data_IF_804427041476
#
_entry.id   IF_804427041476
#
_cell.length_a   1.000
_cell.length_b   1.000
_cell.length_c   1.000
_cell.angle_alpha   90.00
_cell.angle_beta   90.00
_cell.angle_gamma   90.00
#
_symmetry.space_group_name_H-M   'P 1'
#
loop_
_entity.id
_entity.type
_entity.pdbx_description
1 polymer ?
#
# COMPACT_ATOMS: atom_id res chain seq x y z
N UNK A 1 -6.71 38.21 -7.25
CA UNK A 1 -7.12 36.50 -7.18
C UNK A 1 -6.08 35.82 -7.94
N UNK A 2 -5.14 35.61 -6.70
CA UNK A 2 -4.56 34.21 -7.44
C UNK A 2 -4.71 33.44 -6.41
N UNK A 3 -4.81 31.73 -7.74
CA UNK A 3 -5.43 30.54 -6.40
C UNK A 3 -3.93 30.02 -6.40
N UNK A 4 -3.46 29.45 -5.74
CA UNK A 4 -2.30 28.82 -5.35
C UNK A 4 -2.80 27.03 -5.41
N UNK A 5 -1.97 26.69 -7.03
CA UNK A 5 -1.97 26.03 -7.30
C UNK A 5 -2.64 24.42 -6.18
N UNK A 6 -3.32 24.13 -6.93
CA UNK A 6 -3.78 22.26 -6.52
C UNK A 6 -2.66 22.03 -6.51
N UNK A 7 -2.07 21.38 -5.13
CA UNK A 7 -1.30 20.51 -5.27
C UNK A 7 -1.48 19.65 -6.12
N UNK A 8 -0.62 18.47 -6.72
CA UNK A 8 -0.83 17.46 -7.55
C UNK A 8 -1.19 16.57 -6.21
N UNK A 9 -2.02 16.19 -6.53
CA UNK A 9 -2.42 15.01 -6.01
C UNK A 9 -1.40 14.02 -5.22
N UNK A 10 -0.92 14.14 -4.95
CA UNK A 10 0.27 12.92 -4.37
C UNK A 10 0.20 11.66 -5.21
N UNK A 11 0.78 11.69 -6.15
CA UNK A 11 0.40 9.94 -7.10
C UNK A 11 0.57 9.13 -6.44
N UNK A 12 -0.58 8.36 -6.27
CA UNK A 12 -0.75 6.90 -5.32
C UNK A 12 0.64 6.59 -5.21
N UNK A 13 1.09 6.41 -3.86
CA UNK A 13 2.26 5.80 -3.63
C UNK A 13 2.32 4.10 -4.15
N UNK A 14 3.25 4.18 -5.24
CA UNK A 14 3.16 2.87 -5.70
C UNK A 14 4.75 2.20 -4.87
N UNK A 15 3.93 0.90 -4.04
CA UNK A 15 5.48 0.13 -3.43
C UNK A 15 5.58 -1.48 -3.90
N UNK A 16 6.49 -1.07 -3.73
CA UNK A 16 7.04 -3.18 -4.32
C UNK A 16 7.19 -4.15 -2.95
N UNK A 17 6.84 -4.69 -3.03
CA UNK A 17 6.99 -5.69 -2.21
C UNK A 17 8.25 -6.36 -1.88
N UNK A 18 8.99 -6.65 -1.27
CA UNK A 18 10.38 -6.89 -0.63
C UNK A 18 10.23 -8.63 -0.29
N UNK A 19 9.18 -8.97 0.78
CA UNK A 19 8.92 -10.39 1.18
C UNK A 19 7.56 -10.54 0.80
N UNK A 20 7.49 -11.82 0.22
CA UNK A 20 5.88 -12.37 0.42
C UNK A 20 4.98 -12.23 1.78
N UNK A 21 4.24 -11.71 1.75
CA UNK A 21 2.81 -11.49 2.74
C UNK A 21 1.71 -12.33 2.59
N UNK A 22 1.38 -13.90 2.63
CA UNK A 22 0.28 -14.42 3.22
C UNK A 22 -0.60 -14.18 4.15
N UNK A 23 -1.89 -14.40 4.29
CA UNK A 23 -2.13 -14.53 5.30
C UNK A 23 -2.72 -15.56 5.31
N UNK A 24 -1.26 -16.24 5.75
CA UNK A 24 -1.63 -17.91 6.82
C UNK A 24 -2.72 -18.56 6.98
N UNK A 25 -3.64 -18.64 6.77
CA UNK A 25 -4.29 -19.97 7.48
C UNK A 25 -5.05 -19.73 9.22
N UNK A 26 -6.08 -18.31 9.28
CA UNK A 26 -6.39 -18.34 10.51
C UNK A 26 -6.40 -16.74 10.68
N UNK A 27 -7.61 -16.51 10.96
CA UNK A 27 -7.56 -14.99 11.44
C UNK A 27 -6.93 -14.73 12.70
N UNK A 28 -5.77 -14.03 12.35
CA UNK A 28 -4.84 -14.14 13.60
C UNK A 28 -4.36 -12.68 13.59
N UNK A 29 -4.51 -11.63 13.58
CA UNK A 29 -4.70 -10.36 13.59
C UNK A 29 -5.29 -10.00 12.34
N UNK A 30 -6.67 -9.48 13.26
CA UNK A 30 -7.55 -8.66 12.22
C UNK A 30 -7.01 -7.13 12.37
N UNK A 31 -5.89 -6.59 11.16
CA UNK A 31 -5.18 -5.69 11.13
C UNK A 31 -7.05 -4.76 10.78
N UNK A 32 -6.86 -3.54 12.33
CA UNK A 32 -7.72 -3.02 12.26
C UNK A 32 -9.50 -2.70 11.43
N UNK A 33 -10.12 -3.72 12.60
CA UNK A 33 -11.76 -3.57 12.07
C UNK A 33 -12.53 -4.16 11.17
N UNK A 34 -11.85 -4.89 10.18
CA UNK A 34 -12.81 -5.78 8.89
C UNK A 34 -12.39 -5.65 7.76
N UNK A 35 -11.20 -5.12 7.63
CA UNK A 35 -10.38 -5.01 6.51
C UNK A 35 -9.55 -6.32 6.47
N UNK A 36 -9.44 -7.07 5.21
CA UNK A 36 -8.38 -8.56 5.01
C UNK A 36 -7.32 -8.13 4.78
N UNK A 37 -6.26 -8.60 5.01
CA UNK A 37 -4.72 -8.51 5.07
C UNK A 37 -4.91 -8.74 3.59
N UNK A 38 -3.43 -7.64 2.77
CA UNK A 38 -3.10 -7.55 1.36
C UNK A 38 -2.58 -9.45 1.45
N UNK A 39 -2.95 -9.88 0.44
CA UNK A 39 -1.46 -11.13 -0.22
C UNK A 39 -1.14 -10.80 -1.49
N UNK A 40 0.56 -10.97 -1.39
CA UNK A 40 1.09 -10.53 -2.55
C UNK A 40 2.84 -11.43 -1.98
N UNK A 41 3.24 -11.36 -3.13
CA UNK A 41 4.57 -12.25 -3.16
C UNK A 41 5.77 -11.18 -3.23
N UNK A 42 6.80 -11.07 -2.88
CA UNK A 42 8.38 -10.56 -3.20
C UNK A 42 8.37 -10.30 -4.79
N UNK A 43 8.68 -9.20 -5.19
CA UNK A 43 8.03 -8.28 -6.52
C UNK A 43 7.10 -7.71 -7.11
N UNK A 44 5.81 -7.83 -5.92
CA UNK A 44 4.69 -6.75 -6.71
C UNK A 44 4.21 -5.66 -6.30
N UNK A 45 4.22 -5.11 -7.07
CA UNK A 45 3.94 -3.85 -7.04
C UNK A 45 2.27 -3.62 -6.30
N UNK A 46 2.21 -3.01 -5.32
CA UNK A 46 1.15 -2.43 -4.95
C UNK A 46 1.30 -1.02 -4.65
N UNK A 47 -0.30 -0.35 -4.63
CA UNK A 47 -0.76 0.87 -5.16
C UNK A 47 -1.29 0.69 -3.43
N UNK A 48 -0.57 2.12 -2.70
CA UNK A 48 -1.27 2.58 -1.62
C UNK A 48 -2.49 3.32 -2.00
N UNK A 49 -3.76 2.63 -1.09
CA UNK A 49 -4.96 3.65 -1.11
C UNK A 49 -5.30 4.75 -0.28
N UNK A 50 -4.41 4.79 0.67
CA UNK A 50 -4.04 5.37 2.21
C UNK A 50 -2.96 6.00 2.31
N UNK A 51 -3.28 6.94 1.93
CA UNK A 51 -1.72 7.95 2.29
C UNK A 51 -1.09 7.84 4.33
N UNK A 52 -2.53 8.08 5.37
CA UNK A 52 -2.33 7.63 6.63
C UNK A 52 -1.97 6.33 6.81
N UNK A 53 -0.57 5.92 7.39
CA UNK A 53 -0.66 4.42 7.93
C UNK A 53 -1.34 4.80 9.65
N UNK A 54 -2.45 3.53 9.53
CA UNK A 54 -3.04 3.25 10.82
C UNK A 54 -2.08 2.33 11.39
N UNK A 55 -1.29 2.80 12.16
CA UNK A 55 0.14 2.43 13.16
C UNK A 55 0.84 1.39 12.65
N UNK A 56 1.55 1.68 11.80
CA UNK A 56 2.76 0.77 11.09
C UNK A 56 2.06 -0.23 9.55
N UNK A 57 0.81 -0.60 9.52
CA UNK A 57 -0.25 -0.61 8.69
C UNK A 57 -0.64 0.44 7.35
N UNK A 58 -0.42 -0.33 6.33
CA UNK A 58 -0.79 0.36 4.93
C UNK A 58 -1.97 0.08 4.35
N UNK A 59 -2.42 0.80 3.53
CA UNK A 59 -3.64 -0.06 3.15
C UNK A 59 -3.62 0.40 1.57
N UNK A 60 -3.29 -0.93 1.03
CA UNK A 60 -3.27 -0.96 -0.91
C UNK A 60 -3.96 -2.05 -1.23
N UNK A 61 -3.50 -1.82 -2.81
CA UNK A 61 -4.30 -2.81 -3.48
C UNK A 61 -3.03 -3.61 -4.65
N UNK A 62 -3.57 -4.68 -4.45
CA UNK A 62 -1.90 -5.60 -5.23
C UNK A 62 -2.80 -5.54 -6.64
N UNK A 63 -1.64 -4.92 -7.46
CA UNK A 63 -1.78 -4.49 -9.10
C UNK A 63 -1.72 -6.14 -9.75
N UNK A 64 -0.91 -7.39 -9.43
CA UNK A 64 -1.12 -8.75 -9.67
C UNK A 64 -2.37 -9.26 -9.58
N UNK A 65 -2.84 -9.40 -8.39
CA UNK A 65 -4.20 -9.42 -7.93
C UNK A 65 -5.22 -9.03 -8.41
N UNK A 66 -5.77 -7.66 -8.23
CA UNK A 66 -6.20 -6.84 -7.89
C UNK A 66 -7.13 -6.84 -6.57
N UNK A 67 -6.48 -7.79 -5.38
CA UNK A 67 -6.94 -7.56 -4.15
C UNK A 67 -6.50 -6.56 -3.27
N UNK A 68 -7.20 -5.87 -2.44
CA UNK A 68 -7.16 -4.83 -1.53
C UNK A 68 -6.50 -5.43 -0.07
N UNK A 69 -6.25 -4.53 0.67
CA UNK A 69 -5.69 -4.89 1.72
C UNK A 69 -5.02 -4.39 2.91
N UNK A 70 -4.88 -4.85 4.06
CA UNK A 70 -3.77 -4.24 5.17
C UNK A 70 -2.50 -5.20 4.82
N UNK A 71 -1.24 -3.72 4.93
CA UNK A 71 -0.12 -5.04 4.71
C UNK A 71 1.24 -4.23 5.87
N UNK A 72 2.09 -4.39 6.00
CA UNK A 72 2.90 -3.78 6.90
C UNK A 72 4.02 -3.29 5.62
N UNK A 73 3.72 -1.55 6.23
CA UNK A 73 4.81 -1.17 5.46
C UNK A 73 6.39 -1.58 5.22
N UNK A 74 6.47 -2.47 6.08
CA UNK A 74 8.30 -2.71 6.06
C UNK A 74 7.94 -4.00 5.43
N UNK A 75 7.39 -4.52 5.23
CA UNK A 75 7.60 -5.58 3.63
C UNK A 75 7.88 -5.30 2.40
N UNK A 76 7.51 -4.09 2.17
CA UNK A 76 7.65 -3.26 1.10
C UNK A 76 8.28 -1.52 1.17
N UNK A 77 8.92 -1.56 -0.31
CA UNK A 77 9.95 -0.75 -0.28
C UNK A 77 8.95 0.15 -1.88
N UNK A 78 8.78 1.86 -1.18
CA UNK A 78 8.47 2.75 -2.03
C UNK A 78 8.83 2.41 -3.22
N UNK A 79 8.51 2.36 -4.57
CA UNK A 79 8.81 2.43 -5.58
C UNK A 79 9.72 3.82 -6.14
N UNK A 80 10.75 4.07 -5.93
CA UNK A 80 11.40 5.26 -6.52
C UNK A 80 10.96 5.98 -8.18
N UNK A 81 9.74 5.75 -8.54
CA UNK A 81 9.52 6.12 -9.59
C UNK A 81 9.37 8.24 -9.43
N UNK A 82 10.55 8.44 -9.50
CA UNK A 82 10.76 9.36 -9.30
C UNK A 82 9.51 10.76 -10.23
N UNK A 83 9.11 11.29 -8.99
CA UNK A 83 7.96 12.58 -9.60
C UNK A 83 8.97 13.90 -10.55
N UNK A 84 9.98 13.24 -10.69
CA UNK A 84 10.82 14.39 -12.20
C UNK A 84 10.11 13.98 -13.34
N UNK A 85 9.46 15.03 -13.75
CA UNK A 85 9.77 16.33 -14.54
C UNK A 85 8.55 16.88 -14.98
#
# INVERSE_FOLDING_TARGET
STLPRVLPLSAPARVEALFPHSPQGGAGEAAAGGACLLHFLAGDTLTLLISEPREGWHYGQNERTGRKGWFPFSYTQPCQNSPDQ
#
